data_IF_543482643057
#
_entry.id   IF_543482643057
#
_cell.length_a   1.000
_cell.length_b   1.000
_cell.length_c   1.000
_cell.angle_alpha   90.00
_cell.angle_beta   90.00
_cell.angle_gamma   90.00
#
_symmetry.space_group_name_H-M   'P 1'
#
loop_
_entity.id
_entity.type
_entity.pdbx_description
1 polymer ?
2 polymer ?
3 polymer ?
4 non-polymer ?
5 non-polymer ?
6 water ?
#
loop_
_entity_poly.entity_id
_entity_poly.type
_entity_poly.pdbx_seq_one_letter_code
_entity_poly.pdbx_strand_id
2 'polydeoxyribonucleotide' '(DA)(DG)(DC)(DG)(DT)(DG)(DG)(DG)(DA)(DG)(DT)' ?
3 'polydeoxyribonucleotide' '(DT)(DA)(DC)(DT)(DC)(DC)(DC)(DA)(DC)(DG)(DC)' ?
#
# COMPACT_ATOMS: atom_id res chain seq x y z
N UNK A 7 -6.71 5.01 -22.99
CA UNK A 7 -6.51 5.70 -21.71
C UNK A 7 -6.74 7.19 -21.87
N UNK A 8 -8.00 7.63 -21.77
CA UNK A 8 -8.32 9.05 -22.03
C UNK A 8 -7.99 9.99 -20.90
N UNK A 9 -7.69 9.50 -19.69
CA UNK A 9 -7.44 10.38 -18.54
C UNK A 9 -5.95 10.67 -18.45
N UNK A 10 -5.52 11.72 -19.15
CA UNK A 10 -4.11 12.09 -19.21
C UNK A 10 -3.76 13.04 -18.07
N UNK A 11 -2.52 12.93 -17.61
CA UNK A 11 -1.98 13.82 -16.58
C UNK A 11 -1.28 15.00 -17.24
N UNK A 12 -1.74 16.21 -16.95
CA UNK A 12 -1.25 17.43 -17.59
C UNK A 12 -0.16 18.12 -16.77
N UNK A 13 0.27 17.53 -15.66
CA UNK A 13 1.34 18.13 -14.89
C UNK A 13 2.63 18.16 -15.71
N UNK A 14 3.46 19.16 -15.41
CA UNK A 14 4.69 19.42 -16.14
C UNK A 14 5.53 18.15 -16.28
N UNK A 15 5.94 17.84 -17.51
CA UNK A 15 6.85 16.75 -17.84
C UNK A 15 6.27 15.37 -17.57
N UNK A 16 5.00 15.25 -17.18
CA UNK A 16 4.42 13.93 -16.92
C UNK A 16 3.74 13.39 -18.17
N UNK A 17 4.00 12.12 -18.49
CA UNK A 17 3.42 11.49 -19.67
C UNK A 17 2.41 10.39 -19.32
N UNK A 18 1.98 10.30 -18.06
CA UNK A 18 1.09 9.23 -17.66
C UNK A 18 -0.31 9.43 -18.22
N UNK A 19 -0.95 8.30 -18.54
CA UNK A 19 -2.34 8.25 -18.96
C UNK A 19 -2.99 7.09 -18.24
N UNK A 20 -4.30 7.21 -17.98
CA UNK A 20 -5.05 6.19 -17.24
C UNK A 20 -6.40 5.95 -17.90
N UNK A 21 -6.91 4.74 -17.68
CA UNK A 21 -8.25 4.35 -18.13
C UNK A 21 -9.34 4.75 -17.16
N UNK A 22 -8.99 5.12 -15.92
CA UNK A 22 -9.94 5.50 -14.89
C UNK A 22 -9.58 6.85 -14.29
N UNK A 23 -10.60 7.68 -14.10
CA UNK A 23 -10.35 9.01 -13.54
C UNK A 23 -9.83 8.92 -12.12
N UNK A 24 -10.27 7.92 -11.34
CA UNK A 24 -9.78 7.82 -9.97
C UNK A 24 -8.31 7.44 -9.92
N UNK A 25 -7.84 6.65 -10.90
CA UNK A 25 -6.41 6.36 -10.97
C UNK A 25 -5.62 7.62 -11.25
N UNK A 26 -6.13 8.49 -12.11
CA UNK A 26 -5.45 9.75 -12.37
C UNK A 26 -5.41 10.63 -11.13
N UNK A 27 -6.53 10.76 -10.43
CA UNK A 27 -6.58 11.63 -9.26
C UNK A 27 -5.62 11.14 -8.18
N UNK A 28 -5.61 9.83 -7.94
CA UNK A 28 -4.68 9.25 -6.98
C UNK A 28 -3.23 9.50 -7.40
N UNK A 29 -2.92 9.29 -8.68
CA UNK A 29 -1.58 9.53 -9.21
C UNK A 29 -1.15 10.98 -8.98
N UNK A 30 -2.06 11.93 -9.16
CA UNK A 30 -1.70 13.33 -9.13
C UNK A 30 -1.25 13.78 -7.75
N UNK A 31 -1.62 13.05 -6.70
CA UNK A 31 -1.09 13.34 -5.37
C UNK A 31 0.42 13.23 -5.32
N UNK A 32 1.03 12.49 -6.25
CA UNK A 32 2.49 12.43 -6.32
C UNK A 32 3.07 13.80 -6.61
N UNK A 33 2.43 14.56 -7.49
CA UNK A 33 2.93 15.86 -7.90
C UNK A 33 2.63 16.93 -6.85
N UNK A 34 1.46 16.86 -6.22
CA UNK A 34 1.06 17.92 -5.30
C UNK A 34 1.47 17.67 -3.87
N UNK A 35 1.81 16.44 -3.51
CA UNK A 35 2.11 16.13 -2.13
C UNK A 35 0.93 16.03 -1.19
N UNK A 36 -0.30 16.02 -1.72
CA UNK A 36 -1.48 15.96 -0.87
C UNK A 36 -1.58 14.59 -0.21
N UNK A 37 -1.89 14.57 1.09
CA UNK A 37 -1.93 13.36 1.91
C UNK A 37 -3.24 13.39 2.71
N UNK A 38 -4.35 12.92 2.11
CA UNK A 38 -5.66 13.10 2.75
C UNK A 38 -5.93 12.24 3.96
N UNK A 39 -5.17 11.18 4.19
CA UNK A 39 -5.55 10.13 5.14
C UNK A 39 -4.58 10.14 6.32
N UNK A 40 -5.13 10.27 7.53
CA UNK A 40 -4.32 10.49 8.71
C UNK A 40 -4.47 9.34 9.72
N UNK A 41 -3.34 8.89 10.27
CA UNK A 41 -3.33 7.89 11.33
C UNK A 41 -3.77 8.50 12.65
N UNK A 42 -4.75 7.86 13.30
CA UNK A 42 -5.30 8.40 14.54
C UNK A 42 -4.40 8.13 15.75
N UNK A 43 -3.40 7.28 15.59
CA UNK A 43 -2.48 6.96 16.67
C UNK A 43 -1.27 7.89 16.68
N UNK A 44 -0.64 8.08 15.53
CA UNK A 44 0.60 8.85 15.47
C UNK A 44 0.49 10.13 14.64
N UNK A 45 -0.64 10.39 14.00
CA UNK A 45 -0.91 11.62 13.26
C UNK A 45 -0.17 11.73 11.93
N UNK A 46 0.60 10.71 11.52
CA UNK A 46 1.20 10.74 10.19
C UNK A 46 0.11 10.71 9.12
N UNK A 47 0.35 11.40 8.02
CA UNK A 47 -0.59 11.47 6.91
C UNK A 47 -0.05 10.71 5.71
N UNK A 48 -0.99 10.22 4.90
CA UNK A 48 -0.68 9.35 3.79
C UNK A 48 -1.48 9.74 2.56
N UNK A 49 -0.89 9.45 1.38
CA UNK A 49 -1.54 9.74 0.12
C UNK A 49 -2.72 8.81 -0.18
N UNK A 50 -2.76 7.61 0.43
CA UNK A 50 -3.72 6.58 0.04
C UNK A 50 -4.32 5.91 1.26
N UNK A 51 -5.63 5.64 1.21
CA UNK A 51 -6.33 5.09 2.38
C UNK A 51 -5.91 3.64 2.65
N UNK A 52 -5.63 2.88 1.58
CA UNK A 52 -5.23 1.49 1.77
C UNK A 52 -3.85 1.40 2.46
N UNK A 53 -2.98 2.37 2.20
CA UNK A 53 -1.68 2.41 2.86
C UNK A 53 -1.78 2.95 4.28
N UNK A 54 -2.71 3.87 4.55
CA UNK A 54 -3.01 4.16 5.95
C UNK A 54 -3.43 2.89 6.69
N UNK A 55 -4.30 2.08 6.07
CA UNK A 55 -4.81 0.89 6.76
C UNK A 55 -3.68 -0.05 7.16
N UNK A 56 -2.77 -0.35 6.24
CA UNK A 56 -1.68 -1.27 6.59
C UNK A 56 -0.70 -0.62 7.54
N UNK A 57 -0.46 0.69 7.39
CA UNK A 57 0.35 1.41 8.37
C UNK A 57 -0.15 1.23 9.79
N UNK A 58 -1.46 1.30 10.02
CA UNK A 58 -1.93 1.24 11.40
C UNK A 58 -1.54 -0.05 12.10
N UNK A 59 -1.19 -1.11 11.36
CA UNK A 59 -0.79 -2.36 12.01
C UNK A 59 0.61 -2.28 12.61
N UNK A 60 1.40 -1.29 12.23
CA UNK A 60 2.66 -1.08 12.90
C UNK A 60 2.44 -0.80 14.37
N UNK A 61 1.28 -0.22 14.72
CA UNK A 61 0.97 0.12 16.10
C UNK A 61 0.23 -0.98 16.84
N UNK A 62 -0.57 -1.78 16.15
CA UNK A 62 -1.37 -2.80 16.81
C UNK A 62 -0.67 -4.13 16.94
N UNK A 63 0.37 -4.38 16.14
CA UNK A 63 1.03 -5.66 16.16
C UNK A 63 0.26 -6.77 15.48
N UNK A 64 -0.93 -6.51 14.96
CA UNK A 64 -1.69 -7.57 14.30
C UNK A 64 -0.92 -8.09 13.08
N UNK A 65 -0.88 -9.42 12.94
CA UNK A 65 -0.23 -10.08 11.81
C UNK A 65 -1.15 -11.17 11.27
N UNK A 66 -2.10 -10.81 10.40
CA UNK A 66 -3.14 -11.76 9.98
C UNK A 66 -2.71 -12.80 8.95
N UNK A 67 -1.52 -12.66 8.36
CA UNK A 67 -1.08 -13.52 7.26
C UNK A 67 -0.08 -14.55 7.77
N UNK A 68 -0.53 -15.81 7.86
CA UNK A 68 0.26 -16.87 8.47
C UNK A 68 0.89 -17.76 7.39
N UNK A 69 2.16 -18.09 7.60
CA UNK A 69 2.81 -19.06 6.74
C UNK A 69 2.06 -20.40 6.78
N UNK A 70 1.93 -21.03 5.63
CA UNK A 70 1.26 -22.33 5.54
C UNK A 70 2.23 -23.51 5.53
N UNK A 71 3.52 -23.25 5.59
CA UNK A 71 4.49 -24.35 5.60
C UNK A 71 4.36 -25.17 6.88
N UNK A 72 4.37 -26.50 6.78
CA UNK A 72 4.29 -27.31 8.01
C UNK A 72 5.37 -26.89 8.98
N UNK A 73 4.97 -26.72 10.23
CA UNK A 73 5.89 -26.46 11.33
C UNK A 73 6.55 -25.10 11.26
N UNK A 74 6.05 -24.18 10.44
CA UNK A 74 6.49 -22.79 10.47
C UNK A 74 5.39 -21.94 11.09
N UNK A 75 5.76 -21.16 12.10
CA UNK A 75 4.78 -20.34 12.82
C UNK A 75 4.88 -18.85 12.47
N UNK A 76 5.62 -18.50 11.42
CA UNK A 76 5.82 -17.11 11.09
C UNK A 76 4.53 -16.46 10.59
N UNK A 77 4.32 -15.22 10.99
CA UNK A 77 3.14 -14.44 10.62
C UNK A 77 3.58 -13.05 10.20
N UNK A 78 2.72 -12.36 9.44
CA UNK A 78 3.05 -11.11 8.77
C UNK A 78 1.86 -10.16 8.75
N UNK A 79 2.18 -8.86 8.77
CA UNK A 79 1.16 -7.81 8.78
C UNK A 79 0.51 -7.61 7.40
N UNK A 80 1.24 -7.89 6.32
CA UNK A 80 0.76 -7.66 4.97
C UNK A 80 0.93 -8.90 4.10
N UNK A 81 0.01 -9.02 3.14
CA UNK A 81 0.01 -10.18 2.25
C UNK A 81 1.32 -10.32 1.49
N UNK A 82 1.90 -9.21 1.01
CA UNK A 82 3.08 -9.34 0.16
C UNK A 82 4.29 -9.81 0.95
N UNK A 83 4.34 -9.52 2.25
CA UNK A 83 5.39 -10.08 3.11
C UNK A 83 5.28 -11.60 3.14
N UNK A 84 4.06 -12.11 3.22
CA UNK A 84 3.88 -13.55 3.22
C UNK A 84 4.26 -14.14 1.87
N UNK A 85 3.91 -13.45 0.76
CA UNK A 85 4.31 -13.92 -0.55
C UNK A 85 5.83 -14.10 -0.60
N UNK A 86 6.56 -13.08 -0.12
CA UNK A 86 8.01 -13.11 -0.17
C UNK A 86 8.54 -14.25 0.68
N UNK A 87 7.91 -14.50 1.83
CA UNK A 87 8.33 -15.57 2.73
C UNK A 87 8.06 -16.94 2.12
N UNK A 88 6.87 -17.14 1.55
CA UNK A 88 6.61 -18.42 0.91
C UNK A 88 7.60 -18.70 -0.22
N UNK A 89 7.91 -17.65 -1.01
CA UNK A 89 8.91 -17.79 -2.06
C UNK A 89 10.23 -18.26 -1.48
N UNK A 90 10.60 -17.75 -0.31
CA UNK A 90 11.87 -18.08 0.33
C UNK A 90 11.95 -19.55 0.71
N UNK A 91 10.83 -20.12 1.18
CA UNK A 91 10.83 -21.51 1.67
C UNK A 91 11.28 -22.48 0.58
N UNK A 92 10.74 -22.32 -0.63
CA UNK A 92 11.06 -23.15 -1.77
C UNK A 92 10.36 -22.57 -3.00
N UNK A 93 11.04 -22.64 -4.14
CA UNK A 93 10.47 -22.13 -5.39
C UNK A 93 11.00 -22.91 -6.59
#
# INVERSE_FOLDING_TARGET
GPLGSEKPYQCDFKDCERRFSRSDHLKRHQRRHTGVKPFQCKTCQRKFSRSDHLKTHTRTHTGEKPFSCRWPSCQKKFARSDELVRHHNMHQR
#
